data_IF_701003091566
#
_entry.id   IF_701003091566
#
_cell.length_a   1.000
_cell.length_b   1.000
_cell.length_c   1.000
_cell.angle_alpha   90.00
_cell.angle_beta   90.00
_cell.angle_gamma   90.00
#
_symmetry.space_group_name_H-M   'P 1'
#
loop_
_entity.id
_entity.type
_entity.pdbx_description
1 polymer ?
#
# COMPACT_ATOMS: atom_id res chain seq x y z
N UNK A 1 7.22 -40.45 -16.13
CA UNK A 1 8.44 -40.23 -15.19
C UNK A 1 9.25 -39.05 -15.43
N UNK A 2 8.62 -38.09 -15.33
CA UNK A 2 9.17 -36.63 -15.85
C UNK A 2 10.28 -36.26 -14.06
N UNK A 3 11.45 -35.97 -14.38
CA UNK A 3 11.98 -35.82 -13.08
C UNK A 3 12.17 -33.54 -13.50
N UNK A 4 11.16 -32.97 -12.69
CA UNK A 4 11.53 -31.97 -13.16
C UNK A 4 12.56 -31.62 -11.81
N UNK A 5 13.61 -30.78 -12.17
CA UNK A 5 14.77 -30.41 -11.68
C UNK A 5 14.71 -29.09 -10.67
N UNK A 6 14.86 -28.98 -9.88
CA UNK A 6 14.68 -27.54 -9.02
C UNK A 6 16.06 -26.91 -9.15
N UNK A 7 16.01 -25.65 -10.06
CA UNK A 7 17.17 -24.96 -10.10
C UNK A 7 17.09 -24.02 -8.78
N UNK A 8 17.89 -24.11 -7.89
CA UNK A 8 18.37 -23.47 -6.97
C UNK A 8 18.66 -21.69 -7.39
N UNK A 9 17.70 -20.95 -7.09
CA UNK A 9 17.98 -19.15 -7.11
C UNK A 9 19.45 -19.03 -6.61
N UNK A 10 20.08 -18.73 -7.11
CA UNK A 10 22.07 -18.12 -6.54
C UNK A 10 21.46 -16.83 -6.03
N UNK A 11 21.35 -16.47 -4.27
CA UNK A 11 20.99 -15.45 -4.08
C UNK A 11 22.03 -14.48 -4.23
N UNK A 12 23.54 -14.68 -5.07
CA UNK A 12 24.45 -14.11 -5.23
C UNK A 12 24.11 -12.68 -6.10
N UNK A 13 22.94 -13.22 -7.12
CA UNK A 13 22.31 -12.54 -8.32
C UNK A 13 21.24 -11.74 -8.38
N UNK A 14 20.65 -11.99 -7.05
CA UNK A 14 20.08 -10.72 -6.57
C UNK A 14 20.23 -9.28 -5.95
N UNK A 15 21.24 -9.52 -5.27
CA UNK A 15 21.90 -8.39 -5.18
C UNK A 15 22.42 -7.71 -6.57
N UNK A 16 23.27 -8.10 -7.31
CA UNK A 16 23.26 -7.26 -8.60
C UNK A 16 23.10 -6.96 -9.07
N UNK A 17 21.45 -7.55 -10.05
CA UNK A 17 20.44 -6.62 -10.55
C UNK A 17 20.15 -5.46 -9.62
N UNK A 18 19.57 -5.77 -8.57
CA UNK A 18 18.73 -5.05 -7.48
C UNK A 18 19.87 -3.73 -7.45
N UNK A 19 21.17 -3.85 -7.87
CA UNK A 19 22.07 -2.68 -8.04
C UNK A 19 22.20 -1.81 -8.62
N UNK A 20 22.04 -2.75 -10.43
CA UNK A 20 21.84 -2.24 -11.44
C UNK A 20 20.75 -1.41 -11.93
N UNK A 21 19.08 -1.91 -11.48
CA UNK A 21 18.05 -1.03 -11.49
C UNK A 21 17.98 0.63 -10.70
N UNK A 22 18.76 0.49 -9.96
CA UNK A 22 18.34 1.58 -8.78
C UNK A 22 18.97 3.04 -9.54
N UNK A 23 20.25 2.41 -10.35
CA UNK A 23 21.01 3.47 -10.77
C UNK A 23 20.87 3.40 -12.37
N UNK A 24 19.32 2.72 -13.62
CA UNK A 24 19.22 3.33 -14.44
C UNK A 24 17.79 4.35 -14.46
N UNK A 25 17.02 4.26 -13.21
CA UNK A 25 15.95 5.12 -12.98
C UNK A 25 16.16 6.44 -12.43
N UNK A 26 16.98 6.38 -11.69
CA UNK A 26 17.70 7.92 -11.06
C UNK A 26 18.09 8.60 -12.06
N UNK A 27 18.88 7.73 -13.07
CA UNK A 27 19.85 8.60 -14.26
C UNK A 27 18.74 9.54 -14.82
N UNK A 28 17.72 8.67 -15.21
CA UNK A 28 16.91 9.28 -16.67
C UNK A 28 16.05 10.38 -16.61
N UNK A 29 15.48 10.04 -15.35
CA UNK A 29 13.89 11.50 -15.12
C UNK A 29 14.53 11.86 -14.00
N UNK A 30 15.44 12.53 -13.75
CA UNK A 30 16.06 13.44 -12.07
C UNK A 30 16.15 14.70 -12.35
N UNK A 31 15.89 15.49 -13.67
CA UNK A 31 16.27 16.24 -14.18
C UNK A 31 15.63 17.29 -13.69
N UNK A 32 14.18 16.74 -12.92
CA UNK A 32 12.79 17.79 -12.84
C UNK A 32 11.86 17.67 -11.73
N UNK A 33 12.60 16.78 -10.72
CA UNK A 33 11.52 16.02 -9.87
C UNK A 33 12.15 16.87 -8.18
N UNK A 34 11.56 18.66 -8.36
CA UNK A 34 11.22 18.68 -6.74
C UNK A 34 10.23 18.39 -5.86
N UNK A 35 10.47 17.17 -5.33
CA UNK A 35 9.44 16.71 -4.46
C UNK A 35 8.98 17.26 -2.96
N UNK A 36 10.09 18.20 -2.99
CA UNK A 36 9.88 18.75 -2.14
C UNK A 36 8.82 20.00 -1.47
N UNK A 37 8.16 20.03 -3.37
CA UNK A 37 7.36 21.16 -3.08
C UNK A 37 5.48 20.77 -3.28
N UNK A 38 6.24 19.20 -3.38
CA UNK A 38 4.76 18.82 -3.72
C UNK A 38 4.33 18.09 -2.18
N UNK A 39 2.36 18.07 -2.67
CA UNK A 39 1.70 17.36 -1.54
C UNK A 39 1.98 15.58 -1.96
N UNK A 40 1.72 14.96 -0.83
CA UNK A 40 2.34 13.55 -0.91
C UNK A 40 1.28 12.98 -0.60
N UNK A 41 0.11 12.05 -1.42
CA UNK A 41 -0.81 11.34 -1.28
C UNK A 41 -0.51 9.68 -0.97
N UNK A 42 -0.19 9.10 0.11
CA UNK A 42 0.20 7.97 0.39
C UNK A 42 -0.76 6.85 0.53
N UNK A 43 -0.69 5.48 0.20
CA UNK A 43 -1.48 4.40 0.38
C UNK A 43 -1.15 4.01 2.10
N UNK A 44 -1.99 3.33 2.85
CA UNK A 44 -1.62 2.78 3.84
C UNK A 44 -1.06 1.63 4.30
N UNK A 45 -1.94 0.43 4.01
CA UNK A 45 -1.54 -0.94 4.11
C UNK A 45 -0.14 -1.21 3.54
N UNK A 46 1.06 -1.46 4.03
CA UNK A 46 2.27 -1.84 2.83
C UNK A 46 3.12 -0.59 2.73
N UNK A 47 2.74 0.57 2.88
CA UNK A 47 3.39 2.24 2.77
C UNK A 47 3.55 3.14 3.42
N UNK A 48 2.26 3.28 4.09
CA UNK A 48 2.27 3.78 6.18
C UNK A 48 2.74 2.73 7.13
N UNK A 49 2.18 1.89 6.82
CA UNK A 49 1.93 1.16 8.16
C UNK A 49 2.08 -0.65 7.77
N UNK A 50 3.03 -1.40 8.51
CA UNK A 50 3.24 -2.78 8.54
C UNK A 50 1.86 -2.77 9.31
N UNK A 51 0.56 -3.21 8.47
CA UNK A 51 -0.49 -4.31 9.19
C UNK A 51 -0.48 -5.44 8.62
N UNK A 52 0.36 -6.25 8.11
CA UNK A 52 0.92 -7.78 7.56
C UNK A 52 -0.15 -8.29 9.00
N UNK A 53 0.43 -8.66 9.90
CA UNK A 53 0.16 -9.44 11.04
C UNK A 53 -1.63 -9.50 11.27
N UNK A 54 -1.80 -8.50 11.48
CA UNK A 54 -3.19 -8.31 12.10
C UNK A 54 -4.23 -8.50 11.18
N UNK A 55 -3.69 -8.28 9.74
CA UNK A 55 -4.69 -8.61 8.32
C UNK A 55 -4.88 -10.50 8.41
N UNK A 56 -3.15 -11.15 8.74
CA UNK A 56 -3.23 -12.41 8.43
C UNK A 56 -4.06 -12.96 9.62
N UNK A 57 -3.95 -12.87 10.75
CA UNK A 57 -4.63 -12.91 11.85
C UNK A 57 -6.23 -12.83 11.59
N UNK A 58 -6.70 -11.45 11.27
CA UNK A 58 -8.56 -11.45 11.06
C UNK A 58 -9.10 -12.35 9.60
N UNK A 59 -7.48 -12.70 8.46
CA UNK A 59 -8.31 -13.61 7.66
C UNK A 59 -8.50 -14.75 7.67
N UNK A 60 -7.44 -15.42 8.76
CA UNK A 60 -7.47 -16.66 9.18
C UNK A 60 -8.49 -17.00 9.87
N UNK A 61 -8.91 -16.11 11.23
CA UNK A 61 -10.39 -15.98 11.63
C UNK A 61 -11.73 -16.16 10.87
N UNK A 62 -11.63 -15.67 9.66
CA UNK A 62 -12.48 -15.58 8.43
C UNK A 62 -12.60 -17.19 8.01
N UNK A 63 -11.49 -17.82 7.93
CA UNK A 63 -10.91 -19.35 7.10
C UNK A 63 -11.38 -20.21 8.52
N UNK A 64 -11.34 -19.98 9.60
CA UNK A 64 -11.75 -20.79 10.87
C UNK A 64 -13.19 -20.89 10.89
N UNK A 65 -13.84 -19.64 10.81
CA UNK A 65 -15.41 -19.63 10.66
C UNK A 65 -16.01 -20.81 9.64
N UNK A 66 -15.38 -21.09 8.92
CA UNK A 66 -15.72 -22.48 7.53
C UNK A 66 -14.97 -23.33 7.85
N UNK A 67 -14.31 -23.87 8.69
CA UNK A 67 -13.48 -25.07 9.26
C UNK A 67 -12.10 -24.68 8.01
N UNK A 68 -11.47 -23.72 7.28
CA UNK A 68 -10.76 -23.73 6.78
C UNK A 68 -9.21 -23.60 6.95
N UNK A 69 -8.06 -24.19 7.13
CA UNK A 69 -6.90 -24.46 7.81
C UNK A 69 -6.53 -23.34 7.63
N UNK A 70 -5.56 -22.79 8.34
CA UNK A 70 -4.94 -21.28 8.22
C UNK A 70 -3.84 -21.16 7.43
N UNK A 71 -3.64 -19.94 6.67
CA UNK A 71 -2.82 -19.49 5.95
C UNK A 71 -1.47 -18.99 6.18
N UNK A 72 -0.27 -18.74 5.98
CA UNK A 72 0.84 -17.78 6.25
C UNK A 72 0.44 -16.35 5.83
N UNK A 73 1.31 -15.46 6.48
CA UNK A 73 1.16 -14.01 6.66
C UNK A 73 1.64 -13.25 5.40
N UNK A 74 2.73 -14.45 4.48
CA UNK A 74 3.02 -14.05 3.20
C UNK A 74 1.44 -14.40 2.41
N UNK A 75 1.14 -15.73 2.51
CA UNK A 75 -0.03 -16.11 1.81
C UNK A 75 -1.38 -15.13 1.78
N UNK A 76 -1.59 -14.57 2.85
CA UNK A 76 -2.38 -13.74 3.16
C UNK A 76 -2.33 -12.62 2.25
N UNK A 77 -0.58 -12.34 2.52
CA UNK A 77 -0.19 -10.43 1.77
C UNK A 77 -0.04 -10.52 0.79
N UNK A 78 -0.09 -11.67 -0.07
CA UNK A 78 -0.02 -11.19 -1.84
C UNK A 78 -2.05 -11.17 -2.07
N UNK A 79 -2.65 -11.10 -1.33
CA UNK A 79 -3.82 -10.85 -1.74
C UNK A 79 -4.61 -9.52 -0.76
N UNK A 80 -3.60 -8.82 -0.49
CA UNK A 80 -3.98 -7.81 -0.12
C UNK A 80 -3.60 -6.66 -1.09
N UNK A 81 -4.68 -5.50 -0.97
CA UNK A 81 -4.62 -4.66 -2.20
C UNK A 81 -5.67 -3.69 -2.84
N UNK A 82 -6.87 -4.60 -2.92
CA UNK A 82 -8.20 -4.61 -3.55
C UNK A 82 -9.35 -4.40 -2.39
N UNK A 83 -9.00 -4.15 -1.03
CA UNK A 83 -10.05 -4.06 0.19
C UNK A 83 -10.27 -5.69 0.41
N UNK A 84 -11.33 -5.85 1.69
CA UNK A 84 -11.70 -7.08 2.12
C UNK A 84 -12.59 -7.70 1.32
N UNK A 85 -12.98 -7.56 0.56
CA UNK A 85 -14.23 -8.68 -0.09
C UNK A 85 -13.34 -9.27 -1.33
N UNK A 86 -12.53 -8.71 -1.67
CA UNK A 86 -11.08 -9.00 -2.94
C UNK A 86 -10.23 -9.87 -2.03
N UNK A 87 -9.88 -9.91 -0.76
CA UNK A 87 -9.10 -10.45 0.00
C UNK A 87 -10.14 -11.75 0.70
N UNK A 88 -11.22 -11.41 0.72
CA UNK A 88 -12.17 -12.92 1.33
C UNK A 88 -12.04 -14.07 0.32
N UNK A 89 -12.47 -13.47 -0.83
CA UNK A 89 -12.85 -14.33 -1.61
C UNK A 89 -11.63 -14.82 -2.48
N UNK A 90 -10.59 -14.41 -2.41
CA UNK A 90 -9.33 -14.77 -3.04
C UNK A 90 -8.60 -16.01 -2.05
N UNK A 91 -9.06 -15.46 -0.52
CA UNK A 91 -8.49 -16.81 0.68
C UNK A 91 -9.66 -17.85 0.68
N UNK A 92 -11.10 -17.97 0.27
CA UNK A 92 -11.88 -18.65 0.61
C UNK A 92 -11.52 -19.83 -0.21
N UNK A 93 -11.14 -19.45 -1.68
CA UNK A 93 -11.09 -20.66 -2.81
C UNK A 93 -12.91 -21.28 -2.90
N UNK A 94 -13.46 -20.13 -2.39
CA UNK A 94 -15.23 -21.27 -3.05
C UNK A 94 -15.52 -19.35 -3.34
N UNK A 95 -16.85 -19.55 -4.32
CA UNK A 95 -17.73 -18.34 -4.80
C UNK A 95 -19.18 -19.12 -4.14
N UNK A 96 -19.41 -19.73 -3.34
CA UNK A 96 -20.17 -19.68 -2.02
C UNK A 96 -21.04 -18.60 -1.86
N UNK A 97 -22.33 -18.05 -1.85
CA UNK A 97 -22.46 -16.33 -1.14
C UNK A 97 -22.77 -16.51 0.49
N UNK A 98 -23.29 -17.93 0.88
CA UNK A 98 -23.52 -18.16 2.48
C UNK A 98 -21.83 -18.46 3.08
N UNK A 99 -21.17 -18.94 3.21
CA UNK A 99 -19.45 -19.18 3.32
C UNK A 99 -19.07 -17.70 3.17
N UNK A 100 -19.09 -17.23 2.28
CA UNK A 100 -18.37 -15.73 1.72
C UNK A 100 -19.22 -14.47 2.53
N UNK A 101 -20.15 -14.71 3.51
CA UNK A 101 -21.38 -13.95 3.83
C UNK A 101 -20.20 -14.02 5.84
N UNK A 102 -20.45 -15.45 5.99
CA UNK A 102 -20.13 -15.90 7.15
C UNK A 102 -18.71 -15.64 7.20
N UNK A 103 -17.60 -15.82 6.88
CA UNK A 103 -16.16 -15.44 6.60
C UNK A 103 -16.31 -13.87 6.53
N UNK A 104 -16.66 -13.12 6.10
CA UNK A 104 -16.83 -11.64 6.09
C UNK A 104 -17.12 -10.96 7.22
N UNK A 105 -17.85 -11.68 7.81
CA UNK A 105 -18.75 -11.23 9.69
C UNK A 105 -17.51 -11.66 10.39
N UNK A 106 -17.08 -12.88 10.12
CA UNK A 106 -15.81 -13.26 11.20
C UNK A 106 -14.74 -12.07 10.86
N UNK A 107 -14.13 -11.97 9.52
CA UNK A 107 -13.52 -10.97 9.43
C UNK A 107 -13.23 -9.69 10.14
N UNK A 108 -14.96 -9.11 9.69
CA UNK A 108 -14.77 -8.18 10.53
C UNK A 108 -14.97 -7.44 11.57
N UNK A 109 -15.79 -8.79 12.14
CA UNK A 109 -15.96 -8.53 14.14
C UNK A 109 -14.23 -9.08 14.75
N UNK A 110 -13.57 -9.42 13.82
CA UNK A 110 -11.55 -10.14 14.53
C UNK A 110 -10.89 -8.84 14.41
N UNK A 111 -11.11 -8.05 13.18
CA UNK A 111 -9.96 -7.33 12.53
C UNK A 111 -10.35 -6.05 13.34
N UNK A 112 -11.68 -5.92 13.91
CA UNK A 112 -12.28 -4.28 14.22
C UNK A 112 -11.59 -3.84 15.64
N UNK A 113 -11.89 -5.60 16.68
CA UNK A 113 -10.98 -5.76 17.80
C UNK A 113 -9.28 -5.78 18.10
N UNK A 114 -8.70 -6.30 16.63
CA UNK A 114 -7.15 -6.44 16.71
C UNK A 114 -6.40 -5.68 15.48
N UNK A 115 -7.01 -4.04 15.60
CA UNK A 115 -6.34 -3.84 14.55
C UNK A 115 -5.22 -2.90 14.87
N UNK A 116 -4.66 -3.01 15.84
CA UNK A 116 -3.80 -2.55 16.40
C UNK A 116 -2.74 -3.62 17.30
N UNK A 117 -2.69 -4.83 17.15
CA UNK A 117 -2.30 -5.65 17.72
C UNK A 117 -0.59 -5.48 17.93
N UNK A 118 -0.16 -5.83 16.20
CA UNK A 118 0.67 -5.94 15.91
C UNK A 118 1.39 -4.41 14.66
N UNK A 119 0.24 -4.14 14.48
CA UNK A 119 0.09 -3.03 13.43
C UNK A 119 0.87 -1.64 13.68
N UNK A 120 1.98 -1.09 12.85
CA UNK A 120 2.64 -0.04 13.01
C UNK A 120 2.90 0.89 12.23
N UNK A 121 3.77 2.04 12.16
CA UNK A 121 3.71 2.75 10.91
C UNK A 121 5.63 2.61 11.01
N UNK A 122 5.68 2.27 9.82
CA UNK A 122 7.22 1.53 9.25
C UNK A 122 8.37 3.07 9.96
N UNK A 123 8.56 1.80 10.57
CA UNK A 123 10.01 2.76 10.67
C UNK A 123 11.16 4.00 9.73
N UNK A 124 10.97 5.07 10.32
CA UNK A 124 11.35 6.20 10.09
C UNK A 124 10.68 6.86 8.70
N UNK A 125 9.51 6.64 8.42
CA UNK A 125 8.02 7.34 8.22
C UNK A 125 7.58 8.55 9.18
N UNK A 126 7.64 8.41 10.08
CA UNK A 126 7.32 9.31 11.60
C UNK A 126 8.01 10.69 11.23
N UNK A 127 9.25 10.87 10.88
CA UNK A 127 10.09 12.08 10.69
C UNK A 127 9.70 12.49 9.74
N UNK A 128 9.82 11.95 8.75
CA UNK A 128 8.82 12.53 7.32
C UNK A 128 7.74 12.84 7.35
N UNK A 129 6.96 12.88 7.80
CA UNK A 129 5.25 12.91 8.61
C UNK A 129 5.28 13.96 9.21
N UNK A 130 6.14 14.41 9.87
CA UNK A 130 6.60 15.85 10.96
C UNK A 130 7.18 17.11 10.30
N UNK A 131 7.44 17.06 9.40
CA UNK A 131 8.31 17.73 8.86
C UNK A 131 7.08 18.53 7.63
N UNK A 132 6.09 17.37 7.22
CA UNK A 132 5.37 17.85 6.31
C UNK A 132 4.16 18.71 7.02
N UNK A 133 3.48 19.82 5.93
CA UNK A 133 1.98 20.79 6.81
C UNK A 133 1.14 19.55 6.36
N UNK A 134 0.15 19.88 7.23
CA UNK A 134 -1.19 19.05 6.87
C UNK A 134 -1.60 19.44 5.41
N UNK A 135 -1.83 20.37 4.93
CA UNK A 135 -1.97 20.72 3.18
C UNK A 135 -1.40 19.84 2.40
N UNK A 136 0.06 19.37 2.88
CA UNK A 136 0.60 18.71 2.17
C UNK A 136 0.90 16.95 1.81
N UNK A 137 -0.13 16.84 2.93
CA UNK A 137 -0.54 15.24 3.05
C UNK A 137 -1.35 14.41 2.82
N UNK A 138 -1.56 13.46 2.27
CA UNK A 138 -3.44 12.91 2.51
C UNK A 138 -2.88 11.38 2.45
N UNK A 139 -3.85 10.55 2.97
CA UNK A 139 -4.03 8.92 2.99
C UNK A 139 -4.88 8.74 1.98
N UNK A 140 -4.94 7.90 0.73
CA UNK A 140 -5.89 7.59 0.04
C UNK A 140 -5.36 6.03 -0.33
N UNK A 141 -6.70 5.07 0.57
CA UNK A 141 -6.56 3.68 0.46
C UNK A 141 -7.82 3.08 -0.07
N UNK A 142 -7.26 1.50 -0.52
CA UNK A 142 -8.65 0.35 -0.84
C UNK A 142 -9.01 0.09 0.75
N UNK A 143 -8.90 0.41 1.78
CA UNK A 143 -9.21 -0.04 2.94
C UNK A 143 -10.21 0.62 3.80
N UNK A 144 -11.41 -0.27 4.02
CA UNK A 144 -12.53 0.45 4.24
C UNK A 144 -12.54 1.21 5.53
N UNK A 145 -13.56 2.59 5.23
CA UNK A 145 -13.18 3.58 6.25
C UNK A 145 -13.26 3.20 8.09
N UNK A 146 -13.96 1.78 8.27
CA UNK A 146 -14.44 1.34 9.23
C UNK A 146 -13.41 1.09 10.09
N UNK A 147 -12.03 0.43 9.26
CA UNK A 147 -10.89 0.43 9.70
C UNK A 147 -10.07 1.37 9.73
N UNK A 148 -10.13 2.62 8.09
CA UNK A 148 -9.43 3.37 8.55
C UNK A 148 -8.62 4.39 9.15
N UNK A 149 -10.10 4.94 10.64
CA UNK A 149 -10.13 5.84 10.58
C UNK A 149 -9.59 5.45 12.20
N UNK A 150 -9.96 4.25 12.81
CA UNK A 150 -9.69 3.90 14.39
C UNK A 150 -8.14 3.46 14.19
N UNK A 151 -7.71 2.89 13.10
CA UNK A 151 -6.39 2.72 12.90
C UNK A 151 -5.36 3.82 12.67
N UNK A 152 -5.81 4.98 12.26
CA UNK A 152 -5.05 6.15 11.86
C UNK A 152 -5.29 6.99 13.50
N UNK A 153 -6.04 7.07 14.37
CA UNK A 153 -6.78 7.35 15.45
C UNK A 153 -5.82 6.64 16.82
N UNK A 154 -5.47 5.63 16.57
CA UNK A 154 -4.84 4.04 17.73
C UNK A 154 -3.30 4.66 17.14
N UNK A 155 -3.26 4.92 16.63
CA UNK A 155 -1.08 5.67 15.81
C UNK A 155 -1.10 6.93 15.77
N UNK A 156 -2.08 7.42 16.34
CA UNK A 156 -1.80 9.00 16.73
C UNK A 156 -1.35 10.11 15.64
N UNK A 157 -1.91 9.58 14.55
CA UNK A 157 -1.43 9.86 13.30
C UNK A 157 -2.61 10.84 12.47
N UNK A 158 -3.65 10.55 12.69
CA UNK A 158 -4.94 11.47 12.06
C UNK A 158 -4.98 12.53 11.94
N UNK A 159 -4.60 13.47 12.74
CA UNK A 159 -4.40 14.97 12.62
C UNK A 159 -3.16 15.53 12.00
N UNK A 160 -2.35 14.02 11.34
CA UNK A 160 -1.46 14.65 9.74
C UNK A 160 -2.08 15.26 8.89
N UNK A 161 -2.71 14.39 8.37
CA UNK A 161 -3.38 14.49 7.20
C UNK A 161 -4.39 15.54 6.98
N UNK A 162 -4.26 16.54 5.58
CA UNK A 162 -5.27 17.36 5.21
C UNK A 162 -6.44 17.03 4.30
N UNK A 163 -6.14 15.34 3.94
CA UNK A 163 -7.57 14.54 3.42
C UNK A 163 -6.79 12.83 3.64
N UNK A 164 -7.94 12.01 4.01
CA UNK A 164 -8.03 10.71 4.12
C UNK A 164 -9.35 10.34 3.36
N UNK A 165 -8.97 9.36 2.07
CA UNK A 165 -9.43 8.86 1.40
C UNK A 165 -9.96 7.67 1.25
N UNK A 166 -10.67 7.01 1.91
CA UNK A 166 -11.22 5.82 1.35
C UNK A 166 -12.74 5.49 0.76
N UNK A 167 -12.76 4.42 0.09
CA UNK A 167 -13.61 3.69 -1.03
C UNK A 167 -15.32 4.32 -0.95
N UNK A 168 -15.49 4.83 0.89
CA UNK A 168 -16.91 4.93 1.14
C UNK A 168 -16.84 6.72 0.22
N UNK A 169 -15.74 6.96 0.14
CA UNK A 169 -15.97 8.65 -0.39
C UNK A 169 -16.35 8.89 -1.44
N UNK A 170 -15.56 8.02 -2.73
CA UNK A 170 -16.03 8.34 -4.08
C UNK A 170 -16.87 7.03 -4.58
N UNK A 171 -16.80 5.95 -3.96
CA UNK A 171 -17.57 4.31 -4.35
C UNK A 171 -16.59 3.83 -5.19
N UNK A 172 -15.46 4.13 -5.52
CA UNK A 172 -14.42 3.66 -6.26
C UNK A 172 -12.81 3.61 -5.60
N UNK A 173 -12.44 2.42 -5.97
CA UNK A 173 -11.34 1.87 -5.64
C UNK A 173 -9.85 2.28 -6.80
N UNK A 174 -8.31 2.19 -5.69
CA UNK A 174 -7.30 2.53 -6.88
C UNK A 174 -7.27 0.94 -7.50
N UNK A 175 -7.29 0.54 -8.73
CA UNK A 175 -6.32 1.34 -9.95
C UNK A 175 -7.45 3.49 -10.94
N UNK A 176 -8.41 2.87 -9.98
CA UNK A 176 -9.44 4.13 -10.59
C UNK A 176 -8.46 5.56 -10.05
N UNK A 177 -8.62 6.28 -11.15
CA UNK A 177 -7.79 7.73 -10.74
C UNK A 177 -8.91 8.84 -9.68
N UNK A 178 -10.18 8.43 -9.16
CA UNK A 178 -11.01 9.50 -8.80
C UNK A 178 -10.44 9.31 -7.04
N UNK A 179 -10.49 8.35 -6.24
CA UNK A 179 -10.12 8.63 -4.86
C UNK A 179 -9.02 9.18 -4.66
N UNK A 180 -7.45 9.72 -5.72
CA UNK A 180 -6.78 10.31 -5.59
C UNK A 180 -7.11 12.15 -6.11
N UNK A 181 -7.89 12.18 -7.29
CA UNK A 181 -8.41 13.24 -7.41
C UNK A 181 -9.14 13.74 -6.58
N UNK A 182 -9.84 12.87 -5.93
CA UNK A 182 -10.98 13.50 -4.27
C UNK A 182 -10.23 13.68 -3.64
N UNK A 183 -9.12 13.68 -3.28
CA UNK A 183 -7.46 14.22 -2.06
C UNK A 183 -7.03 14.91 -2.32
N UNK A 184 -6.78 15.01 -3.59
CA UNK A 184 -6.56 16.46 -4.85
C UNK A 184 -7.55 17.72 -4.47
N UNK A 185 -8.55 17.44 -4.41
CA UNK A 185 -9.96 18.45 -4.15
C UNK A 185 -10.02 18.98 -3.04
N UNK A 186 -9.89 17.93 -1.80
CA UNK A 186 -9.97 18.11 -0.26
C UNK A 186 -8.80 19.15 -0.03
N UNK A 187 -7.36 19.07 -0.40
CA UNK A 187 -6.17 19.85 -0.30
C UNK A 187 -6.36 20.85 -1.26
N UNK A 188 -6.91 20.96 -2.15
CA UNK A 188 -7.37 22.37 -3.17
C UNK A 188 -5.83 22.04 -3.74
N UNK A 189 -5.54 21.22 -4.65
CA UNK A 189 -4.57 21.39 -5.24
C UNK A 189 -4.30 20.52 -6.56
N UNK A 190 -3.43 20.48 -7.74
CA UNK A 190 -3.63 20.16 -9.05
C UNK A 190 -2.90 18.91 -8.61
N UNK A 191 -3.32 17.71 -9.75
CA UNK A 191 -2.62 16.72 -10.03
C UNK A 191 -0.91 16.86 -10.09
N UNK A 192 -0.25 18.14 -11.23
CA UNK A 192 0.84 18.34 -11.04
C UNK A 192 2.16 18.65 -10.21
N UNK A 193 0.98 19.25 -8.72
CA UNK A 193 1.60 19.36 -7.43
C UNK A 193 1.66 18.78 -6.22
N UNK A 194 1.37 17.18 -6.84
CA UNK A 194 1.22 16.24 -6.00
C UNK A 194 1.95 15.15 -6.59
N UNK A 195 2.20 14.04 -5.56
CA UNK A 195 2.92 12.67 -6.00
C UNK A 195 2.07 11.78 -4.98
N UNK A 196 1.70 10.59 -5.58
CA UNK A 196 1.34 9.22 -5.14
C UNK A 196 2.44 8.22 -4.52
N UNK A 197 2.34 8.08 -3.40
CA UNK A 197 3.29 7.05 -2.57
C UNK A 197 2.51 5.63 -2.19
N UNK A 198 3.06 4.95 -3.03
CA UNK A 198 2.52 3.84 -2.55
C UNK A 198 3.54 2.06 -2.97
N UNK A 199 2.86 0.86 -2.56
CA UNK A 199 3.50 -0.20 -2.17
C UNK A 199 3.34 -1.39 -3.54
N UNK A 200 1.87 -0.88 -4.17
CA UNK A 200 1.46 -1.79 -5.46
C UNK A 200 1.49 -1.10 -6.47
N UNK A 201 1.06 -1.94 -7.51
CA UNK A 201 0.72 -1.22 -8.76
C UNK A 201 -0.60 -0.91 -8.97
N UNK A 202 -1.76 -1.05 -7.96
CA UNK A 202 -3.06 -0.62 -7.86
C UNK A 202 -2.46 1.31 -7.80
N UNK A 203 -1.51 1.79 -6.74
CA UNK A 203 -0.94 3.10 -6.65
C UNK A 203 -0.35 3.39 -8.09
N UNK A 204 0.27 2.72 -8.41
CA UNK A 204 0.79 3.30 -9.80
C UNK A 204 0.42 3.74 -11.18
N UNK A 205 -0.58 2.86 -11.00
CA UNK A 205 -1.85 2.65 -12.17
C UNK A 205 -2.64 4.10 -12.11
N UNK A 206 -3.22 3.89 -10.82
CA UNK A 206 -3.96 5.33 -10.51
C UNK A 206 -3.41 6.26 -10.78
N UNK A 207 -1.98 6.39 -10.30
CA UNK A 207 -1.35 7.90 -9.95
C UNK A 207 -1.19 8.29 -11.46
N UNK A 208 -1.08 7.43 -12.19
CA UNK A 208 -0.39 7.51 -13.85
C UNK A 208 -2.19 8.34 -14.24
N UNK A 209 -3.25 7.25 -14.09
CA UNK A 209 -4.53 8.07 -14.86
C UNK A 209 -4.56 9.10 -14.28
N UNK A 210 -4.52 9.60 -13.11
CA UNK A 210 -4.82 10.68 -12.05
C UNK A 210 -3.68 11.96 -12.68
N UNK A 211 -2.35 11.85 -13.74
CA UNK A 211 -1.52 12.34 -14.54
C UNK A 211 -0.72 13.24 -12.77
N UNK A 212 -0.70 12.21 -11.91
CA UNK A 212 0.09 12.79 -10.83
C UNK A 212 1.44 11.43 -10.98
N UNK A 213 2.97 12.37 -10.58
CA UNK A 213 4.12 11.65 -10.45
C UNK A 213 3.95 10.47 -9.38
N UNK A 214 4.71 9.14 -9.47
CA UNK A 214 4.14 7.93 -9.08
C UNK A 214 5.76 7.46 -8.23
N UNK A 215 5.58 7.53 -7.08
CA UNK A 215 6.71 7.17 -6.29
C UNK A 215 6.17 5.02 -5.63
N UNK A 216 6.86 4.54 -5.95
CA UNK A 216 6.74 3.01 -5.36
C UNK A 216 7.74 3.14 -4.17
N UNK A 217 7.38 2.39 -3.21
CA UNK A 217 8.06 1.51 -2.26
C UNK A 217 8.73 0.09 -2.26
N UNK A 218 9.61 -0.49 -1.99
CA UNK A 218 9.91 -1.64 -1.65
C UNK A 218 10.10 -2.07 0.10
N UNK A 219 9.93 -1.65 0.77
CA UNK A 219 9.81 -1.95 1.89
C UNK A 219 7.81 -2.71 2.14
N UNK A 220 7.08 -2.74 1.26
CA UNK A 220 6.09 -2.28 1.49
C UNK A 220 5.01 -4.63 0.90
N UNK A 221 4.10 -4.55 0.75
CA UNK A 221 3.58 -5.81 0.41
C UNK A 221 3.21 -6.36 -0.97
N UNK A 222 3.79 -4.85 -1.86
CA UNK A 222 3.81 -5.44 -3.38
C UNK A 222 5.64 -6.17 -3.72
N UNK A 223 5.60 -6.99 -4.94
CA UNK A 223 6.83 -7.75 -5.33
C UNK A 223 7.72 -6.43 -5.83
N UNK A 224 9.10 -7.01 -5.88
CA UNK A 224 10.01 -5.67 -6.92
C UNK A 224 9.40 -5.94 -8.36
N UNK A 225 9.01 -7.19 -8.74
CA UNK A 225 8.88 -7.66 -10.11
C UNK A 225 7.59 -7.18 -10.49
N UNK A 226 6.46 -6.67 -9.16
CA UNK A 226 5.24 -6.35 -9.82
C UNK A 226 4.99 -4.68 -9.75
N UNK A 227 5.95 -4.27 -9.13
CA UNK A 227 6.54 -2.51 -8.80
C UNK A 227 7.12 -2.13 -10.35
N UNK A 228 8.23 -3.23 -10.75
CA UNK A 228 8.71 -2.71 -11.90
C UNK A 228 7.85 -3.18 -13.17
N UNK A 229 6.82 -3.65 -13.38
CA UNK A 229 5.91 -4.01 -14.52
C UNK A 229 4.80 -2.88 -14.48
N UNK A 230 4.51 -2.41 -13.08
CA UNK A 230 3.96 -1.55 -13.06
C UNK A 230 4.61 0.14 -13.45
N UNK A 231 5.98 0.26 -13.63
CA UNK A 231 6.36 1.14 -14.20
C UNK A 231 6.65 2.84 -13.86
N UNK A 232 6.50 2.78 -12.63
CA UNK A 232 7.08 3.89 -11.48
C UNK A 232 7.75 5.36 -11.87
N UNK A 233 7.17 6.26 -11.75
CA UNK A 233 8.29 7.23 -11.55
C UNK A 233 9.56 7.16 -11.33
N UNK A 234 9.69 6.58 -9.76
CA UNK A 234 10.59 6.60 -8.82
C UNK A 234 10.54 5.16 -8.18
N UNK A 235 11.42 4.75 -7.78
CA UNK A 235 11.48 3.73 -6.76
C UNK A 235 12.60 4.02 -5.68
N UNK A 236 11.74 3.96 -4.10
CA UNK A 236 12.48 3.84 -3.04
C UNK A 236 12.80 2.85 -2.07
N UNK A 237 13.56 2.00 -1.86
CA UNK A 237 13.92 0.86 -0.89
C UNK A 237 13.84 1.02 0.14
N UNK A 238 13.80 2.80 0.79
CA UNK A 238 13.44 2.42 2.52
C UNK A 238 12.74 3.94 2.80
N UNK A 239 12.46 4.09 3.66
CA UNK A 239 11.94 5.28 4.05
C UNK A 239 13.10 6.27 4.20
N UNK A 240 14.34 5.77 4.46
CA UNK A 240 15.24 6.82 4.27
C UNK A 240 15.72 7.39 3.05
N UNK A 241 15.07 6.84 1.71
CA UNK A 241 15.64 7.20 0.73
C UNK A 241 14.54 7.83 0.58
N UNK A 242 13.49 7.94 1.01
CA UNK A 242 12.37 9.08 0.28
C UNK A 242 12.21 10.31 1.00
N UNK A 243 13.14 10.25 2.55
CA UNK A 243 13.36 10.95 3.47
C UNK A 243 14.51 12.64 2.39
N UNK A 244 15.70 11.83 1.75
CA UNK A 244 16.15 12.25 1.09
C UNK A 244 16.24 13.09 -0.03
N UNK A 245 14.53 11.64 -1.29
CA UNK A 245 14.20 12.19 -2.60
C UNK A 245 13.45 14.06 -1.99
N UNK A 246 13.41 13.64 -0.70
CA UNK A 246 12.20 15.03 -0.14
C UNK A 246 12.71 16.06 0.10
N UNK A 247 14.66 15.85 0.48
CA UNK A 247 15.37 17.07 0.82
C UNK A 247 16.12 17.42 -0.04
N UNK A 248 16.25 16.64 -1.51
CA UNK A 248 16.64 17.08 -2.21
C UNK A 248 16.32 18.73 -3.01
N UNK A 249 17.44 19.67 -3.56
CA UNK A 249 17.14 21.22 -4.07
C UNK A 249 16.32 21.16 -5.23
#
# INVERSE_FOLDING_TARGET
>A
MFIITQRKIDQKNVGKVAKGIVTRYASKRMGNLRLREKALLFDLDGTLVDSKQDLAAAANAARASIGLPSLSSEAVQAHVGLGVDSLIRSILGTEDPGLFRQAKEAFISYYRKHLLDHTHIFEGLEPILKTLQRSQVGVVTNKARVFTLPLLEGLGISGRFGAIVTPENTGQKKPNPEPLLYALRLLGLHPERAVVVGDSRYDIEAGRRAGLQTVAVLWGFGTPEEIERANPDIIVRSPNDLAKLLSMP
#
